data_IF_301771345228
#
_entry.id   IF_301771345228
#
_cell.length_a   1.000
_cell.length_b   1.000
_cell.length_c   1.000
_cell.angle_alpha   90.00
_cell.angle_beta   90.00
_cell.angle_gamma   90.00
#
_symmetry.space_group_name_H-M   'P 1'
#
loop_
_entity.id
_entity.type
_entity.pdbx_description
1 polymer ?
#
# COMPACT_ATOMS: atom_id res chain seq x y z
N UNK A 1 -18.45 -23.61 37.55
CA UNK A 1 -17.56 -24.98 37.22
C UNK A 1 -18.42 -24.88 35.89
N UNK A 2 -17.73 -24.29 34.93
CA UNK A 2 -17.80 -24.00 33.72
C UNK A 2 -16.65 -25.16 33.35
N UNK A 3 -16.65 -25.95 32.52
CA UNK A 3 -15.98 -26.74 31.76
C UNK A 3 -16.15 -26.36 30.11
N UNK A 4 -14.68 -26.48 29.85
CA UNK A 4 -14.03 -25.74 28.49
C UNK A 4 -13.73 -27.24 28.13
N UNK A 5 -15.32 -27.63 27.42
CA UNK A 5 -15.14 -29.24 27.01
C UNK A 5 -13.58 -28.62 25.42
N UNK A 6 -12.41 -28.86 25.27
CA UNK A 6 -11.45 -29.15 24.72
C UNK A 6 -11.66 -30.45 23.66
N UNK A 7 -12.69 -30.05 22.89
CA UNK A 7 -12.83 -30.28 20.98
C UNK A 7 -12.32 -29.52 20.45
N UNK A 8 -11.46 -29.68 19.70
CA UNK A 8 -10.85 -30.08 18.20
C UNK A 8 -10.95 -28.72 17.54
N UNK A 9 -10.84 -27.58 17.63
CA UNK A 9 -10.96 -26.49 17.12
C UNK A 9 -9.20 -26.99 15.57
N UNK A 10 -9.73 -27.99 15.31
CA UNK A 10 -8.66 -28.12 13.53
C UNK A 10 -7.79 -26.66 13.43
N UNK A 11 -7.32 -26.28 13.39
CA UNK A 11 -6.57 -25.68 12.26
C UNK A 11 -7.51 -24.01 11.71
N UNK A 12 -7.25 -23.12 12.22
CA UNK A 12 -7.26 -21.91 12.08
C UNK A 12 -6.03 -20.85 12.63
N UNK A 13 -4.91 -21.80 11.87
CA UNK A 13 -3.81 -21.25 12.02
C UNK A 13 -3.80 -19.61 10.75
N UNK A 14 -4.07 -18.55 10.84
CA UNK A 14 -4.54 -17.50 9.52
C UNK A 14 -3.08 -17.58 8.91
N UNK A 15 -3.01 -17.93 7.22
CA UNK A 15 -1.34 -18.13 6.77
C UNK A 15 -0.36 -16.64 6.96
N UNK A 16 0.54 -17.04 7.30
CA UNK A 16 1.50 -15.97 8.10
C UNK A 16 1.75 -15.40 6.54
N UNK A 17 2.26 -14.35 6.55
CA UNK A 17 2.37 -13.28 5.64
C UNK A 17 3.44 -13.93 4.79
N UNK A 18 4.19 -13.75 3.83
CA UNK A 18 5.82 -14.36 3.57
C UNK A 18 6.47 -12.84 4.03
N UNK A 19 7.60 -13.79 4.12
CA UNK A 19 8.91 -12.44 4.76
C UNK A 19 8.77 -11.23 4.53
N UNK A 20 9.08 -11.43 3.14
CA UNK A 20 9.33 -10.61 1.65
C UNK A 20 8.28 -9.14 1.88
N UNK A 21 6.70 -9.68 2.10
CA UNK A 21 5.38 -8.74 2.25
C UNK A 21 5.88 -8.27 3.25
N UNK A 22 5.61 -8.89 4.45
CA UNK A 22 5.68 -8.15 5.78
C UNK A 22 6.77 -7.01 5.35
N UNK A 23 7.83 -7.31 5.36
CA UNK A 23 9.26 -6.43 5.06
C UNK A 23 8.54 -5.15 4.25
N UNK A 24 8.17 -5.73 3.17
CA UNK A 24 7.57 -4.62 1.87
C UNK A 24 6.21 -3.41 3.42
N UNK A 25 5.66 -4.42 3.96
CA UNK A 25 5.00 -3.28 4.29
C UNK A 25 5.31 -2.45 5.67
N UNK A 26 6.36 -3.22 6.54
CA UNK A 26 7.28 -2.33 6.88
C UNK A 26 7.38 -1.12 6.83
N UNK A 27 8.64 -1.52 5.67
CA UNK A 27 8.99 -0.02 4.60
C UNK A 27 8.50 0.74 4.52
N UNK A 28 7.14 0.46 3.85
CA UNK A 28 6.28 1.44 3.38
C UNK A 28 5.57 1.84 4.27
N UNK A 29 5.92 1.20 5.93
CA UNK A 29 4.76 2.18 7.18
C UNK A 29 6.04 3.11 7.19
N UNK A 30 7.33 2.40 7.76
CA UNK A 30 8.58 3.13 8.11
C UNK A 30 8.51 4.63 7.20
N UNK A 31 8.78 4.34 6.13
CA UNK A 31 8.95 5.98 5.35
C UNK A 31 7.51 6.89 5.44
N UNK A 32 6.44 6.49 5.32
CA UNK A 32 5.37 6.78 4.62
C UNK A 32 4.91 7.18 5.59
N UNK A 33 4.51 7.04 7.02
CA UNK A 33 3.67 7.24 8.50
C UNK A 33 4.71 7.34 9.72
N UNK A 34 3.82 8.56 10.45
CA UNK A 34 4.10 8.39 11.33
C UNK A 34 3.77 7.47 12.55
N UNK A 35 3.95 6.96 13.80
CA UNK A 35 2.87 6.03 14.45
C UNK A 35 2.63 7.01 16.06
N UNK A 36 1.17 6.92 16.00
CA UNK A 36 1.39 6.91 17.94
C UNK A 36 1.00 5.81 18.47
N UNK A 37 1.44 6.40 19.96
CA UNK A 37 1.89 4.88 20.53
C UNK A 37 0.55 5.09 21.22
N UNK A 38 -0.66 5.58 21.27
CA UNK A 38 -1.87 5.56 22.09
C UNK A 38 -1.77 5.64 23.49
N UNK A 39 -1.66 5.00 24.47
CA UNK A 39 -1.52 4.76 25.97
C UNK A 39 -0.61 5.80 26.45
N UNK A 40 1.21 5.94 25.86
CA UNK A 40 2.00 6.85 25.98
C UNK A 40 1.93 8.01 25.44
N UNK A 41 0.84 8.37 24.87
CA UNK A 41 0.24 9.92 24.32
C UNK A 41 1.63 10.73 23.47
N UNK A 42 2.29 9.70 22.79
CA UNK A 42 3.17 10.26 21.82
C UNK A 42 3.14 9.84 19.94
N UNK A 43 3.27 10.97 19.72
CA UNK A 43 4.12 10.72 18.29
C UNK A 43 5.22 10.37 18.17
N UNK A 44 5.22 9.40 17.02
CA UNK A 44 6.81 9.21 16.90
C UNK A 44 6.87 8.76 15.24
N UNK A 45 7.88 9.72 14.94
CA UNK A 45 7.52 10.59 13.43
C UNK A 45 8.71 9.20 12.71
N UNK A 46 10.22 8.88 13.38
CA UNK A 46 11.19 7.82 12.59
C UNK A 46 11.40 6.56 14.21
N UNK A 47 10.73 5.33 12.94
CA UNK A 47 10.72 4.09 13.88
C UNK A 47 11.42 3.29 12.96
N UNK A 48 11.57 1.93 13.98
CA UNK A 48 11.60 0.87 13.00
C UNK A 48 11.06 -0.26 13.54
N UNK A 49 10.45 -0.82 12.23
CA UNK A 49 9.52 -2.21 12.99
C UNK A 49 10.20 -3.34 12.50
N UNK A 50 10.23 -3.79 13.75
CA UNK A 50 11.10 -5.48 13.80
C UNK A 50 10.13 -6.72 14.14
N UNK A 51 10.65 -8.31 13.49
CA UNK A 51 10.17 -8.92 13.39
C UNK A 51 10.34 -9.16 14.92
N UNK A 52 8.96 -10.03 15.66
CA UNK A 52 9.54 -10.38 17.03
C UNK A 52 10.32 -12.26 17.09
N UNK A 53 10.41 -12.39 16.08
CA UNK A 53 11.24 -13.92 15.84
C UNK A 53 10.22 -14.72 15.93
N UNK A 54 10.85 -15.85 15.95
CA UNK A 54 9.71 -17.35 16.11
C UNK A 54 8.02 -17.17 16.60
N UNK A 55 7.88 -16.11 17.12
CA UNK A 55 6.60 -15.95 17.91
C UNK A 55 6.51 -14.39 17.60
N UNK A 56 5.42 -14.62 16.09
CA UNK A 56 5.40 -13.34 15.41
C UNK A 56 3.94 -12.91 15.99
N UNK A 57 3.86 -11.80 16.73
CA UNK A 57 2.82 -11.65 17.31
C UNK A 57 1.99 -10.09 17.51
N UNK A 58 3.60 -9.22 17.12
CA UNK A 58 3.54 -7.64 17.13
C UNK A 58 4.78 -7.56 17.00
N UNK A 59 4.64 -6.47 15.60
CA UNK A 59 5.72 -5.73 15.35
C UNK A 59 6.46 -5.25 15.95
N UNK A 60 7.27 -5.09 16.74
CA UNK A 60 7.85 -4.31 17.41
C UNK A 60 8.60 -3.31 16.62
N UNK A 61 7.94 -1.98 17.28
CA UNK A 61 8.07 -0.68 17.31
C UNK A 61 9.64 0.01 18.11
N UNK A 62 10.22 -0.03 17.43
CA UNK A 62 11.77 0.82 18.18
C UNK A 62 11.57 2.17 17.41
N UNK A 63 11.30 3.46 18.63
CA UNK A 63 12.04 4.78 17.84
C UNK A 63 13.41 4.78 17.79
N UNK A 64 13.41 5.72 16.34
CA UNK A 64 14.85 6.19 16.61
C UNK A 64 15.45 7.26 16.69
N UNK A 65 16.44 7.66 16.82
CA UNK A 65 17.47 9.32 17.01
C UNK A 65 16.13 9.96 15.92
N UNK A 66 15.40 11.12 16.27
CA UNK A 66 14.47 11.88 15.99
C UNK A 66 13.53 12.56 16.76
N UNK A 67 12.70 13.40 16.16
CA UNK A 67 11.74 14.04 16.95
C UNK A 67 10.26 13.15 17.59
N UNK A 68 9.78 13.09 18.53
CA UNK A 68 8.90 12.65 19.02
C UNK A 68 7.65 13.84 19.39
N UNK A 69 6.25 13.79 19.46
CA UNK A 69 5.27 14.65 19.74
C UNK A 69 4.69 13.96 20.96
N UNK A 70 4.61 15.01 22.20
CA UNK A 70 3.23 14.59 23.03
C UNK A 70 1.53 15.00 22.50
N UNK A 71 1.11 14.12 21.85
CA UNK A 71 -0.13 14.10 21.47
C UNK A 71 -0.98 13.60 22.11
N UNK A 72 -2.21 14.00 22.85
CA UNK A 72 -3.40 12.87 22.92
C UNK A 72 -4.03 11.59 22.18
N UNK A 73 -4.58 11.22 22.63
CA UNK A 73 -5.03 9.68 21.63
C UNK A 73 -6.52 10.48 21.40
N UNK A 74 -7.31 10.77 22.16
CA UNK A 74 -8.66 11.83 21.98
C UNK A 74 -8.44 12.92 20.57
N UNK A 75 -7.25 13.20 20.32
CA UNK A 75 -6.73 14.12 18.94
C UNK A 75 -6.95 13.21 17.74
N UNK A 76 -6.89 12.34 17.88
CA UNK A 76 -7.09 11.23 16.84
C UNK A 76 -8.29 11.10 16.40
N UNK A 77 -8.55 10.93 14.96
CA UNK A 77 -9.44 10.52 14.59
C UNK A 77 -9.70 9.43 13.47
N UNK A 78 -10.42 8.43 13.28
CA UNK A 78 -10.30 7.30 12.09
C UNK A 78 -10.26 8.25 10.73
N UNK A 79 -9.22 7.58 10.08
CA UNK A 79 -9.00 8.31 8.66
C UNK A 79 -10.20 7.31 7.39
N UNK A 80 -10.88 8.26 6.61
CA UNK A 80 -11.17 7.27 5.62
C UNK A 80 -10.51 6.52 4.56
N UNK A 81 -9.22 6.74 5.34
CA UNK A 81 -8.19 5.96 4.11
C UNK A 81 -7.61 4.71 5.61
N UNK A 82 -7.36 3.68 4.35
CA UNK A 82 -6.93 2.91 4.57
C UNK A 82 -5.30 2.37 3.75
N UNK A 83 -4.58 1.71 4.63
CA UNK A 83 -3.33 1.13 3.99
C UNK A 83 -3.79 -0.47 3.50
N UNK A 84 -3.95 -0.21 1.96
CA UNK A 84 -4.11 -1.44 1.52
C UNK A 84 -3.23 -2.27 0.69
N UNK A 85 -2.40 -3.67 1.02
CA UNK A 85 -2.82 -4.61 0.23
C UNK A 85 -3.07 -5.51 -0.55
N UNK A 86 -3.29 -6.28 -1.50
CA UNK A 86 -4.04 -7.39 -2.38
C UNK A 86 -2.36 -8.64 -2.48
N UNK A 87 -2.07 -9.36 -1.95
CA UNK A 87 -0.94 -10.06 -1.70
C UNK A 87 -1.52 -11.37 -3.07
N UNK A 88 -2.58 -11.21 -3.96
CA UNK A 88 -2.66 -12.08 -4.91
C UNK A 88 -2.32 -11.28 -6.58
N UNK A 89 -2.14 -9.77 -5.91
CA UNK A 89 -1.26 -9.01 -7.71
C UNK A 89 -0.04 -8.98 -7.10
N UNK A 90 1.24 -9.50 -8.24
CA UNK A 90 2.34 -9.72 -8.53
C UNK A 90 3.00 -8.15 -8.48
N UNK A 91 2.17 -7.18 -8.69
CA UNK A 91 2.48 -5.85 -9.18
C UNK A 91 2.37 -4.84 -7.84
N UNK A 92 1.66 -5.50 -6.55
CA UNK A 92 0.86 -4.46 -5.81
C UNK A 92 2.16 -4.16 -4.60
N UNK A 93 2.34 -2.83 -4.24
CA UNK A 93 2.66 -2.28 -3.20
C UNK A 93 1.71 -1.85 -2.06
N UNK A 94 1.84 -1.82 -0.68
CA UNK A 94 1.01 -1.17 0.11
C UNK A 94 0.40 0.10 -0.28
N UNK A 95 -0.65 0.26 -0.81
CA UNK A 95 -0.89 1.62 -1.05
C UNK A 95 -2.04 2.46 -0.16
N UNK A 96 -2.17 3.71 -0.23
CA UNK A 96 -3.68 4.19 0.31
C UNK A 96 -4.64 4.24 -0.53
N UNK A 97 -5.78 3.79 0.16
CA UNK A 97 -6.97 3.20 -0.58
C UNK A 97 -8.33 3.78 0.11
N UNK A 98 -9.67 4.46 -0.54
CA UNK A 98 -10.81 4.73 0.00
C UNK A 98 -11.38 3.10 0.15
N UNK A 99 -12.22 3.11 1.55
CA UNK A 99 -13.25 1.43 1.36
C UNK A 99 -14.65 2.43 0.69
N UNK A 100 -14.73 1.45 -0.03
CA UNK A 100 -16.30 1.69 -0.45
C UNK A 100 -17.31 0.69 -0.50
N UNK A 101 -18.33 1.04 0.67
CA UNK A 101 -19.19 0.07 1.13
C UNK A 101 -19.98 -0.60 0.54
N UNK A 102 -20.22 0.53 -0.72
CA UNK A 102 -21.69 0.26 -1.48
C UNK A 102 -21.10 -1.05 -1.99
N UNK A 103 -19.81 -0.97 -2.75
CA UNK A 103 -19.41 -1.70 -3.56
C UNK A 103 -18.41 -2.95 -2.60
N UNK A 104 -18.19 -3.03 -1.66
CA UNK A 104 -17.22 -4.06 -0.77
C UNK A 104 -15.87 -3.96 -1.63
N UNK A 105 -15.79 -2.51 -2.39
CA UNK A 105 -14.16 -2.73 -2.90
C UNK A 105 -13.40 -1.62 -2.10
N UNK A 106 -11.79 -1.34 -2.56
CA UNK A 106 -10.47 -0.95 -2.39
C UNK A 106 -10.73 0.29 -3.34
N UNK A 107 -10.42 1.30 -3.10
CA UNK A 107 -10.15 2.56 -4.76
C UNK A 107 -8.98 2.67 -3.84
N UNK A 108 -7.66 2.80 -5.26
CA UNK A 108 -6.67 3.34 -4.76
C UNK A 108 -6.52 5.00 -4.65
N UNK A 109 -6.04 5.58 -3.73
CA UNK A 109 -6.18 7.24 -3.28
C UNK A 109 -5.42 7.83 -4.80
N UNK A 110 -5.56 8.75 -5.31
CA UNK A 110 -5.67 9.56 -6.30
C UNK A 110 -4.42 10.39 -5.83
N UNK A 111 -3.46 10.17 -5.82
CA UNK A 111 -2.39 11.06 -5.70
C UNK A 111 -2.20 12.63 -6.16
N UNK A 112 -2.26 12.16 -7.30
CA UNK A 112 -2.12 13.74 -8.57
C UNK A 112 -3.56 14.39 -8.47
N UNK A 113 -4.48 14.26 -8.51
CA UNK A 113 -5.91 15.00 -8.13
C UNK A 113 -5.86 15.41 -6.31
N UNK A 114 -5.18 14.87 -5.61
CA UNK A 114 -5.19 15.38 -3.98
C UNK A 114 -4.36 15.94 -3.99
N UNK A 115 -2.91 15.11 -4.05
CA UNK A 115 -1.67 16.39 -4.40
C UNK A 115 -1.26 17.73 -4.70
N UNK A 116 -2.02 18.13 -5.55
CA UNK A 116 -2.62 19.15 -6.15
C UNK A 116 -3.55 19.95 -5.24
N UNK A 117 -3.81 19.91 -4.16
CA UNK A 117 -4.74 20.55 -3.20
C UNK A 117 -3.41 20.55 -2.44
N UNK A 118 -2.91 22.24 -2.76
CA UNK A 118 -2.25 22.79 -1.84
C UNK A 118 -1.72 22.34 0.18
N UNK A 119 -0.44 22.38 0.63
CA UNK A 119 -0.57 22.48 1.45
C UNK A 119 -1.45 23.14 3.04
N UNK A 120 -1.42 24.46 2.39
CA UNK A 120 -1.91 25.49 2.93
C UNK A 120 -3.67 25.12 3.06
N UNK A 121 -4.53 24.97 2.26
CA UNK A 121 -5.67 24.26 2.75
C UNK A 121 -5.68 23.38 3.45
N UNK A 122 -7.27 23.54 3.79
CA UNK A 122 -7.71 22.55 5.25
C UNK A 122 -8.22 21.06 4.18
N UNK A 123 -7.79 20.28 2.95
CA UNK A 123 -7.98 19.77 2.36
C UNK A 123 -6.83 18.21 2.46
N UNK A 124 -5.50 18.46 2.93
CA UNK A 124 -4.19 17.64 2.78
C UNK A 124 -4.56 16.45 3.95
N UNK A 125 -5.00 15.17 3.68
CA UNK A 125 -5.34 14.04 4.59
C UNK A 125 -3.50 13.85 5.11
N UNK A 126 -3.71 14.09 6.44
CA UNK A 126 -2.17 13.95 6.76
C UNK A 126 -2.34 12.13 7.88
N UNK A 127 -2.24 11.19 7.13
CA UNK A 127 -2.60 9.95 7.86
C UNK A 127 -1.69 9.56 8.87
N UNK A 128 -1.42 8.76 9.71
CA UNK A 128 -1.55 8.71 10.68
C UNK A 128 -1.09 7.24 11.36
N UNK A 129 -0.46 6.48 11.42
CA UNK A 129 -0.64 4.43 11.60
C UNK A 129 -0.72 5.15 13.99
N UNK A 130 -1.63 4.33 14.21
CA UNK A 130 -1.92 3.93 15.80
C UNK A 130 -1.05 2.84 16.13
N UNK A 131 -0.48 2.34 16.85
CA UNK A 131 0.36 1.60 17.51
C UNK A 131 -0.48 0.10 17.58
N UNK A 132 -1.68 0.29 18.35
CA UNK A 132 -2.76 -0.77 18.73
C UNK A 132 -3.46 -1.26 17.13
N UNK A 133 -3.39 -0.65 15.92
CA UNK A 133 -3.75 -1.44 15.02
C UNK A 133 -2.52 -2.06 14.10
N UNK A 134 -1.58 -2.04 14.24
CA UNK A 134 -0.25 -2.68 13.87
C UNK A 134 -0.06 -4.12 14.18
N UNK A 135 -1.20 -4.85 15.49
CA UNK A 135 -1.61 -6.17 16.03
C UNK A 135 -1.63 -7.02 14.95
N UNK A 136 -0.90 -7.87 15.15
CA UNK A 136 -1.44 -9.13 13.96
C UNK A 136 -1.24 -8.64 12.18
N UNK A 137 -0.16 -7.34 12.55
CA UNK A 137 0.52 -7.19 11.08
C UNK A 137 1.03 -8.40 10.18
N UNK A 138 1.65 -9.37 10.80
CA UNK A 138 2.05 -10.51 10.15
C UNK A 138 0.74 -11.82 9.93
N UNK A 139 -0.19 -11.59 10.27
CA UNK A 139 -1.49 -12.03 9.42
C UNK A 139 -1.97 -11.51 8.31
N UNK A 140 -1.99 -12.39 6.87
CA UNK A 140 -3.01 -11.75 6.47
C UNK A 140 -3.94 -12.64 5.97
N UNK A 141 -4.98 -12.04 5.58
CA UNK A 141 -6.35 -12.68 5.00
C UNK A 141 -6.17 -12.01 3.90
N UNK A 142 -6.33 -12.88 3.14
CA UNK A 142 -6.04 -12.30 0.99
C UNK A 142 -6.44 -11.41 0.97
N UNK A 143 -6.46 -9.96 1.83
CA UNK A 143 -6.23 -8.99 1.77
C UNK A 143 -6.05 -8.24 2.95
N UNK A 144 -4.54 -7.75 3.07
CA UNK A 144 -3.79 -7.11 4.28
C UNK A 144 -4.77 -5.43 4.41
N UNK A 145 -5.30 -4.69 5.26
CA UNK A 145 -6.13 -3.79 5.46
C UNK A 145 -5.51 -2.65 6.53
N UNK A 146 -5.30 -1.58 6.68
CA UNK A 146 -4.85 -1.05 8.11
C UNK A 146 -5.34 0.30 8.07
N UNK A 147 -6.77 0.42 8.79
CA UNK A 147 -7.35 1.53 9.12
C UNK A 147 -5.94 2.94 9.37
N UNK A 148 -6.32 3.37 8.82
CA UNK A 148 -5.15 5.09 8.89
C UNK A 148 -5.91 6.01 9.89
N UNK A 149 -5.50 6.55 11.00
CA UNK A 149 -6.22 7.84 11.47
C UNK A 149 -5.56 9.04 11.45
N UNK A 150 -6.25 10.85 11.36
CA UNK A 150 -5.73 11.49 11.05
C UNK A 150 -5.94 12.29 12.37
N UNK A 151 -5.18 13.40 13.07
CA UNK A 151 -4.84 14.32 13.75
C UNK A 151 -5.78 15.26 13.93
N UNK A 152 -6.66 15.48 14.79
CA UNK A 152 -6.90 16.88 15.06
C UNK A 152 -6.81 18.01 14.96
N UNK A 153 -6.35 18.23 13.86
CA UNK A 153 -5.27 19.84 13.38
C UNK A 153 -5.76 21.35 14.19
N UNK A 154 -7.26 21.50 14.02
CA UNK A 154 -8.34 22.22 14.56
C UNK A 154 -8.06 22.08 16.15
N UNK A 155 -7.97 21.23 17.08
CA UNK A 155 -7.44 21.35 18.49
C UNK A 155 -6.53 21.40 18.63
N UNK A 156 -5.28 21.00 17.50
CA UNK A 156 -3.56 21.27 17.95
C UNK A 156 -3.26 22.62 18.15
N UNK A 157 -4.13 23.22 17.04
CA UNK A 157 -3.26 25.01 16.64
C UNK A 157 -4.18 25.19 17.88
N UNK A 158 -5.25 25.02 18.37
CA UNK A 158 -5.80 26.09 19.28
C UNK A 158 -4.93 25.66 20.75
N UNK A 159 -4.33 24.47 20.77
CA UNK A 159 -3.38 24.51 21.96
C UNK A 159 -2.09 25.14 21.92
N UNK A 160 -1.70 24.70 20.70
CA UNK A 160 -0.03 25.25 21.00
C UNK A 160 0.04 25.26 18.88
N UNK A 161 0.17 26.16 18.22
CA UNK A 161 -0.03 26.43 17.08
C UNK A 161 1.35 26.51 16.41
N UNK A 162 2.68 26.50 17.21
CA UNK A 162 4.31 26.31 16.53
C UNK A 162 3.96 25.11 17.17
N UNK A 163 3.58 23.65 17.47
CA UNK A 163 3.57 22.24 17.05
C UNK A 163 3.29 22.01 16.58
N UNK A 164 1.74 22.66 16.40
CA UNK A 164 0.75 22.21 15.26
C UNK A 164 1.10 22.31 13.52
N UNK A 165 2.08 23.33 13.65
CA UNK A 165 2.61 23.71 11.98
C UNK A 165 4.03 22.46 12.18
N UNK A 166 4.79 22.64 12.99
CA UNK A 166 5.45 21.98 12.81
C UNK A 166 5.00 20.21 13.13
N UNK A 167 4.35 19.63 13.04
CA UNK A 167 4.04 18.44 12.91
C UNK A 167 3.15 17.95 11.25
N UNK A 168 2.36 19.49 11.61
CA UNK A 168 1.81 19.66 9.87
C UNK A 168 2.77 19.05 9.18
N UNK A 169 3.89 20.14 8.77
CA UNK A 169 5.06 20.08 8.13
C UNK A 169 5.84 18.72 7.45
N UNK A 170 5.80 18.40 8.83
CA UNK A 170 6.48 17.02 9.44
C UNK A 170 5.80 15.82 8.83
N UNK A 171 4.45 15.78 8.86
CA UNK A 171 3.33 14.52 8.23
C UNK A 171 3.59 14.53 6.50
N UNK A 172 3.28 16.19 6.53
CA UNK A 172 3.57 16.30 4.81
C UNK A 172 4.80 15.89 4.13
N UNK A 173 6.05 15.74 4.87
CA UNK A 173 7.03 15.66 4.28
C UNK A 173 7.29 13.87 4.40
N UNK A 174 6.57 13.38 5.54
CA UNK A 174 6.69 11.78 5.26
C UNK A 174 5.74 10.97 4.17
N UNK A 175 4.32 12.37 4.05
CA UNK A 175 3.77 11.78 2.86
C UNK A 175 4.01 12.12 1.56
N UNK A 176 4.70 12.97 1.31
CA UNK A 176 5.37 13.49 0.11
C UNK A 176 6.55 12.17 -0.13
N UNK A 177 7.14 11.97 0.91
CA UNK A 177 8.18 10.83 0.56
C UNK A 177 7.63 9.15 0.11
N UNK A 178 6.27 9.07 0.43
CA UNK A 178 5.48 7.78 0.64
C UNK A 178 5.10 8.12 -1.12
N UNK A 179 4.33 9.12 -1.68
CA UNK A 179 4.56 9.59 -2.79
C UNK A 179 5.20 9.25 -3.68
N UNK A 180 6.37 9.76 -3.37
CA UNK A 180 7.52 9.65 -4.38
C UNK A 180 8.29 8.06 -4.46
N UNK A 181 8.09 7.55 -3.18
CA UNK A 181 8.41 5.97 -3.11
C UNK A 181 7.46 5.20 -4.07
N UNK A 182 6.10 5.50 -3.60
CA UNK A 182 4.93 4.58 -4.56
C UNK A 182 4.96 5.27 -6.03
N UNK A 183 5.36 5.93 -6.39
CA UNK A 183 5.32 6.66 -7.61
C UNK A 183 5.41 5.49 -9.05
N UNK A 184 7.11 5.12 -8.69
CA UNK A 184 7.03 3.99 -9.91
C UNK A 184 6.55 2.87 -10.21
N UNK A 185 5.47 2.57 -9.12
CA UNK A 185 4.55 1.47 -9.06
C UNK A 185 3.60 2.02 -9.53
N UNK A 186 3.02 2.70 -9.11
CA UNK A 186 1.59 3.43 -9.83
C UNK A 186 2.17 4.14 -10.98
N UNK A 187 2.74 4.48 -12.16
CA UNK A 187 3.41 4.74 -13.02
C UNK A 187 3.41 3.25 -13.67
N UNK A 188 3.19 2.13 -13.39
CA UNK A 188 3.74 0.81 -13.62
C UNK A 188 2.20 0.12 -13.62
N UNK A 189 1.47 0.29 -12.72
CA UNK A 189 0.32 0.31 -12.59
C UNK A 189 -0.65 0.62 -13.64
N UNK A 190 -0.36 2.06 -13.80
CA UNK A 190 -0.76 2.96 -15.26
C UNK A 190 -0.42 2.10 -16.49
N UNK A 191 0.26 2.09 -17.06
CA UNK A 191 1.15 1.52 -18.06
C UNK A 191 0.29 0.39 -18.27
N UNK A 192 0.44 -0.57 -17.46
CA UNK A 192 -0.36 -2.05 -17.52
C UNK A 192 -1.76 -2.21 -18.17
N UNK A 193 -2.23 -1.13 -17.10
CA UNK A 193 -3.82 -1.04 -17.16
C UNK A 193 -4.40 -0.09 -18.90
N UNK A 194 -3.64 0.73 -19.11
CA UNK A 194 -3.71 1.31 -20.78
C UNK A 194 -3.29 0.20 -21.21
N UNK A 195 -2.23 -0.90 -21.28
CA UNK A 195 -2.03 -1.68 -22.49
C UNK A 195 -2.84 -2.68 -22.28
N UNK A 196 -3.55 -3.30 -21.14
CA UNK A 196 -5.11 -3.73 -21.27
C UNK A 196 -5.90 -3.71 -21.58
N UNK A 197 -6.51 -2.07 -21.45
CA UNK A 197 -7.87 -1.38 -22.28
C UNK A 197 -7.55 -1.42 -23.33
N UNK A 198 -6.08 -1.37 -23.88
CA UNK A 198 -5.45 -1.20 -25.64
C UNK A 198 -6.07 -2.88 -25.64
N UNK A 199 -5.55 -3.90 -25.55
CA UNK A 199 -5.68 -4.96 -25.64
C UNK A 199 -7.06 -5.54 -26.00
N UNK A 200 -8.30 -4.70 -24.54
CA UNK A 200 -9.28 -5.36 -24.55
C UNK A 200 -10.20 -4.65 -25.95
N UNK A 201 -9.78 -3.49 -26.52
CA UNK A 201 -10.57 -2.40 -27.40
C UNK A 201 -9.88 -3.07 -28.54
N UNK A 202 -8.87 -3.62 -29.41
CA UNK A 202 -8.13 -4.20 -30.19
C UNK A 202 -9.00 -5.56 -30.56
N UNK A 203 -10.08 -5.85 -31.59
CA UNK A 203 -10.29 -7.08 -32.30
C UNK A 203 -8.82 -7.73 -32.36
N UNK A 204 -8.45 -9.25 -31.63
CA UNK A 204 -8.09 -10.36 -31.94
C UNK A 204 -7.79 -10.19 -33.13
N UNK A 205 -6.64 -9.77 -34.26
CA UNK A 205 -6.80 -10.21 -35.78
C UNK A 205 -6.69 -11.66 -35.99
N UNK A 206 -7.74 -12.04 -36.82
CA UNK A 206 -8.12 -13.29 -36.35
C UNK A 206 -7.06 -14.74 -36.60
N UNK A 207 -7.28 -15.87 -35.94
CA UNK A 207 -6.86 -16.88 -37.04
C UNK A 207 -7.83 -17.53 -37.51
N UNK A 208 -7.08 -17.26 -39.00
CA UNK A 208 -7.49 -17.48 -40.33
C UNK A 208 -6.72 -17.73 -40.92
N UNK A 209 -5.92 -18.88 -41.24
CA UNK A 209 -6.65 -19.79 -41.65
C UNK A 209 -6.05 -21.30 -41.38
N UNK A 210 -7.32 -22.35 -41.57
CA UNK A 210 -6.43 -23.28 -41.15
C UNK A 210 -6.99 -23.72 -42.82
N UNK A 211 -6.26 -24.41 -43.79
CA UNK A 211 -6.76 -24.91 -45.17
C UNK A 211 -5.55 -25.77 -46.18
N UNK A 212 -5.45 -27.01 -45.73
CA UNK A 212 -5.10 -28.14 -46.72
C UNK A 212 -4.23 -27.79 -47.25
N UNK A 213 -3.12 -28.90 -46.67
CA UNK A 213 -2.31 -29.80 -47.45
C UNK A 213 -2.28 -29.96 -48.88
N UNK A 214 -1.27 -30.04 -49.97
CA UNK A 214 -0.71 -30.60 -50.47
C UNK A 214 0.09 -30.52 -51.51
N UNK A 215 1.56 -31.31 -52.24
CA UNK A 215 3.26 -31.23 -52.02
C UNK A 215 3.58 -30.44 -53.28
N UNK A 216 4.96 -30.24 -52.90
CA UNK A 216 5.71 -29.91 -54.13
C UNK A 216 5.88 -31.03 -55.13
N UNK A 217 6.01 -30.57 -56.34
CA UNK A 217 7.51 -30.07 -57.25
C UNK A 217 8.03 -29.17 -57.34
N UNK A 218 9.44 -29.13 -57.49
CA UNK A 218 10.76 -29.81 -57.63
C UNK A 218 11.47 -28.91 -58.74
N UNK A 219 12.28 -29.14 -58.36
CA UNK A 219 13.36 -28.11 -59.17
C UNK A 219 13.98 -27.22 -59.90
N UNK A 220 15.50 -26.78 -59.08
CA UNK A 220 16.30 -26.04 -60.32
C UNK A 220 16.10 -24.73 -61.44
N UNK A 221 16.35 -23.46 -60.76
CA UNK A 221 17.67 -22.79 -61.23
C UNK A 221 17.92 -21.29 -60.61
N UNK A 222 19.25 -21.11 -60.02
CA UNK A 222 20.17 -20.43 -60.11
C UNK A 222 19.75 -18.90 -59.71
N UNK A 223 20.67 -18.57 -58.63
CA UNK A 223 21.19 -16.77 -58.40
C UNK A 223 21.26 -15.86 -59.43
N UNK A 224 21.81 -14.36 -59.40
CA UNK A 224 22.50 -13.98 -58.20
C UNK A 224 22.01 -12.84 -57.56
N UNK A 225 22.89 -12.31 -56.51
CA UNK A 225 23.38 -11.23 -55.59
C UNK A 225 22.92 -9.99 -56.67
N UNK A 226 22.77 -9.11 -55.60
CA UNK A 226 23.28 -7.48 -55.53
C UNK A 226 21.72 -6.88 -54.83
N UNK A 227 21.97 -6.06 -53.81
CA UNK A 227 23.70 -5.14 -53.10
C UNK A 227 22.52 -3.98 -52.41
N UNK A 228 23.45 -4.11 -51.17
CA UNK A 228 22.62 -3.51 -50.28
C UNK A 228 23.53 -1.76 -50.63
N UNK A 229 22.57 -1.02 -50.74
CA UNK A 229 22.85 0.53 -49.93
C UNK A 229 22.01 0.96 -49.11
#
# INVERSE_FOLDING_TARGET
>A
MWGYDRSEDTNLVPFKTHDEHFELFCMVLERGFAIHTCQSDRLVVEFKLTDTGSRRYLPRVKPQTGVSFRIPEDWLKPSELYLHYDPSSDTDIPELAYFKPDRNVFVPFDYDNEAALDVSQQGFHLPVVKLSTLKGLHYIKDIACLQMFELDFEKLFKADPALADQVKTILAHKMARFVEFSHPWLQANHAERVAQEYLDNYPRRGKSADATTKPMPGDNSEGPFLGWD
#
